data_IF_188146207746
#
_entry.id   IF_188146207746
#
_cell.length_a   1.000
_cell.length_b   1.000
_cell.length_c   1.000
_cell.angle_alpha   90.00
_cell.angle_beta   90.00
_cell.angle_gamma   90.00
#
_symmetry.space_group_name_H-M   'P 1'
#
loop_
_entity.id
_entity.type
_entity.pdbx_description
1 polymer ?
#
# COMPACT_ATOMS: atom_id res chain seq x y z
N UNK A 1 -22.32 8.56 9.26
CA UNK A 1 -21.76 7.81 8.94
C UNK A 1 -21.04 7.79 10.04
N UNK A 2 -20.57 6.96 10.97
CA UNK A 2 -19.30 7.19 11.82
C UNK A 2 -17.96 6.74 11.22
N UNK A 3 -17.21 7.60 11.48
CA UNK A 3 -15.99 6.72 10.61
C UNK A 3 -14.62 7.11 11.47
N UNK A 4 -13.70 6.49 12.10
CA UNK A 4 -12.56 6.71 12.25
C UNK A 4 -11.48 6.66 11.74
N UNK A 5 -10.83 7.47 11.44
CA UNK A 5 -9.44 7.64 10.36
C UNK A 5 -8.29 6.92 11.15
N UNK A 6 -7.37 6.35 10.76
CA UNK A 6 -6.36 5.31 11.86
C UNK A 6 -4.93 6.13 10.85
N UNK A 7 -4.31 7.29 11.14
CA UNK A 7 -2.87 7.60 10.22
C UNK A 7 -2.64 9.33 10.75
N UNK A 8 -1.61 9.60 10.16
CA UNK A 8 -1.40 11.26 10.14
C UNK A 8 -0.66 11.65 9.16
N UNK A 9 -0.65 10.60 7.79
CA UNK A 9 0.54 11.03 6.87
C UNK A 9 -0.89 11.68 5.70
N UNK A 10 0.02 11.92 4.61
CA UNK A 10 -0.55 12.86 3.46
C UNK A 10 -2.24 12.26 3.28
N UNK A 11 -2.81 11.08 3.11
CA UNK A 11 -3.50 10.28 2.70
C UNK A 11 -5.04 10.38 3.67
N UNK A 12 -4.31 10.05 4.90
CA UNK A 12 -4.58 10.32 5.97
C UNK A 12 -5.71 11.95 6.05
N UNK A 13 -4.47 12.84 5.82
CA UNK A 13 -5.29 14.21 5.75
C UNK A 13 -6.03 14.46 4.45
N UNK A 14 -5.68 14.06 3.45
CA UNK A 14 -6.86 14.16 2.49
C UNK A 14 -8.29 13.37 3.09
N UNK A 15 -8.01 12.31 3.45
CA UNK A 15 -9.44 11.07 3.33
C UNK A 15 -9.80 12.15 4.55
N UNK A 16 -9.58 12.41 5.54
CA UNK A 16 -10.29 12.88 6.27
C UNK A 16 -10.80 14.38 5.86
N UNK A 17 -10.21 15.23 5.28
CA UNK A 17 -11.04 16.72 4.83
C UNK A 17 -12.10 16.21 3.71
N UNK A 18 -11.77 15.42 2.95
CA UNK A 18 -13.07 14.99 1.80
C UNK A 18 -13.97 13.62 2.73
N UNK A 19 -14.03 13.34 3.53
CA UNK A 19 -14.88 12.27 4.48
C UNK A 19 -15.58 13.01 5.36
N UNK A 20 -14.98 14.47 6.26
CA UNK A 20 -15.61 14.95 7.18
C UNK A 20 -16.05 16.13 6.43
N UNK A 21 -16.20 16.62 4.92
CA UNK A 21 -17.09 17.50 4.34
C UNK A 21 -18.16 17.24 4.13
N UNK A 22 -18.67 16.16 4.26
CA UNK A 22 -20.03 15.52 3.91
C UNK A 22 -20.52 15.21 5.05
N UNK A 23 -21.99 16.17 5.59
CA UNK A 23 -22.03 16.16 6.69
C UNK A 23 -23.31 15.27 7.02
N UNK A 24 -23.11 14.16 6.08
CA UNK A 24 -23.85 13.14 6.97
C UNK A 24 -22.42 11.70 7.43
N UNK A 25 -21.61 12.37 7.25
CA UNK A 25 -20.06 11.65 7.90
C UNK A 25 -19.73 12.25 9.45
N UNK A 26 -19.48 11.56 10.50
CA UNK A 26 -18.66 12.06 11.54
C UNK A 26 -17.64 11.48 11.39
N UNK A 27 -16.63 12.19 11.31
CA UNK A 27 -15.10 11.87 11.30
C UNK A 27 -14.37 11.66 12.69
N UNK A 28 -14.19 11.00 13.22
CA UNK A 28 -13.06 11.13 14.11
C UNK A 28 -11.51 10.62 14.29
N UNK A 29 -10.09 11.16 14.29
CA UNK A 29 -9.20 10.76 13.94
C UNK A 29 -8.17 10.01 15.15
N UNK A 30 -8.03 9.22 14.68
CA UNK A 30 -6.61 8.00 15.83
C UNK A 30 -5.56 8.41 15.02
N UNK A 31 -4.72 9.23 15.93
CA UNK A 31 -3.05 9.32 15.47
C UNK A 31 -2.33 9.22 16.60
N UNK A 32 -1.20 9.51 16.42
CA UNK A 32 0.50 9.66 17.77
C UNK A 32 0.28 10.75 18.12
N UNK A 33 -0.25 11.82 17.17
CA UNK A 33 0.16 13.21 17.52
C UNK A 33 -1.00 13.95 17.63
N UNK A 34 -1.95 13.98 18.11
CA UNK A 34 -3.55 14.61 18.35
C UNK A 34 -3.17 16.22 18.39
N UNK A 35 -2.10 16.48 19.17
CA UNK A 35 -1.92 17.74 19.67
C UNK A 35 -1.93 18.96 18.54
N UNK A 36 -1.04 18.34 17.17
CA UNK A 36 -0.35 18.36 16.04
C UNK A 36 -1.79 18.67 15.18
N UNK A 37 -2.53 18.17 15.21
CA UNK A 37 -3.92 18.46 14.55
C UNK A 37 -5.29 19.48 14.77
N UNK A 38 -5.51 20.41 13.84
CA UNK A 38 -6.10 21.02 14.05
C UNK A 38 -7.19 20.80 14.00
N UNK A 39 -8.85 21.42 14.69
CA UNK A 39 -10.38 20.61 14.96
C UNK A 39 -10.76 20.40 13.13
N UNK A 40 -10.19 21.31 11.82
CA UNK A 40 -10.77 21.16 10.95
C UNK A 40 -9.61 21.44 10.12
N UNK A 41 -9.57 20.57 8.86
CA UNK A 41 -8.92 20.70 7.90
C UNK A 41 -9.32 21.25 6.06
N UNK A 42 -8.62 21.43 5.49
CA UNK A 42 -8.59 21.65 4.33
C UNK A 42 -8.15 21.21 3.30
N UNK A 43 -8.86 20.31 2.63
CA UNK A 43 -8.50 20.07 1.06
C UNK A 43 -8.22 20.55 -0.08
N UNK A 44 -7.77 20.82 -0.96
CA UNK A 44 -7.71 21.06 -2.33
C UNK A 44 -7.26 20.59 -3.13
N UNK A 45 -8.58 20.26 -3.89
CA UNK A 45 -8.80 19.31 -5.19
C UNK A 45 -8.04 20.60 -6.54
N UNK A 46 -7.60 19.48 -7.76
CA UNK A 46 -7.44 20.26 -8.96
C UNK A 46 -8.38 20.73 -9.60
N UNK A 47 -9.44 20.23 -9.41
CA UNK A 47 -10.44 21.40 -10.10
C UNK A 47 -10.93 22.93 -9.35
N UNK A 48 -10.15 23.18 -8.31
CA UNK A 48 -10.58 24.05 -7.25
C UNK A 48 -11.42 24.51 -6.60
N UNK A 49 -12.01 22.54 -5.99
CA UNK A 49 -13.10 22.67 -4.78
C UNK A 49 -12.33 22.51 -4.07
N UNK A 50 -12.27 23.49 -2.30
CA UNK A 50 -12.07 23.20 -1.26
C UNK A 50 -12.94 22.52 -0.67
N UNK A 51 -12.30 20.89 -0.23
CA UNK A 51 -13.10 20.42 1.08
C UNK A 51 -12.96 20.97 2.20
N UNK A 52 -13.74 21.69 3.38
CA UNK A 52 -13.48 21.45 4.57
C UNK A 52 -13.90 20.57 5.71
N UNK A 53 -13.45 20.17 6.15
CA UNK A 53 -13.79 18.70 6.94
C UNK A 53 -13.76 19.63 8.66
N UNK A 54 -14.09 19.12 9.62
CA UNK A 54 -14.21 19.30 10.94
C UNK A 54 -14.56 17.69 11.79
N UNK A 55 -13.41 17.74 12.45
CA UNK A 55 -13.44 16.47 13.15
C UNK A 55 -14.50 16.54 14.73
N UNK A 56 -15.22 15.16 14.84
CA UNK A 56 -15.58 14.72 15.79
C UNK A 56 -14.75 14.77 17.22
N UNK A 57 -13.78 14.00 16.61
CA UNK A 57 -12.54 14.04 17.71
C UNK A 57 -11.19 13.33 17.02
N UNK A 58 -10.51 13.72 17.93
CA UNK A 58 -8.85 13.49 17.94
C UNK A 58 -8.13 12.76 18.87
N UNK A 59 -7.96 11.71 18.81
CA UNK A 59 -7.43 10.97 19.87
C UNK A 59 -5.96 10.37 19.39
N UNK A 60 -5.21 10.30 20.63
CA UNK A 60 -3.97 9.34 20.51
C UNK A 60 -4.54 7.80 21.34
N UNK A 61 -5.60 7.71 21.57
CA UNK A 61 -6.52 6.40 22.94
C UNK A 61 -7.35 5.81 21.67
N UNK A 62 -7.31 4.51 21.05
CA UNK A 62 -8.22 3.92 20.40
C UNK A 62 -10.01 3.94 21.21
N UNK A 63 -9.62 3.93 22.67
CA UNK A 63 -11.37 3.78 23.53
C UNK A 63 -11.89 5.00 23.30
N UNK A 64 -11.48 6.56 22.83
CA UNK A 64 -12.37 7.74 22.32
C UNK A 64 -13.04 7.33 21.46
N UNK A 65 -12.24 7.16 20.25
CA UNK A 65 -12.66 6.97 18.63
C UNK A 65 -12.79 5.51 17.96
N UNK A 66 -12.99 4.76 18.37
CA UNK A 66 -13.39 3.06 17.64
C UNK A 66 -14.92 2.72 18.32
N UNK A 67 -15.47 2.90 19.84
CA UNK A 67 -16.34 2.07 19.93
C UNK A 67 -17.66 2.21 19.34
N UNK A 68 -17.92 3.43 18.80
CA UNK A 68 -18.66 4.49 17.64
C UNK A 68 -18.49 4.25 16.90
N UNK A 69 -17.71 3.86 16.02
CA UNK A 69 -17.23 4.04 14.58
C UNK A 69 -18.04 2.64 13.90
N UNK A 70 -18.79 3.08 12.89
CA UNK A 70 -19.30 2.04 11.49
C UNK A 70 -17.98 1.60 10.86
N UNK A 71 -17.08 2.17 10.37
CA UNK A 71 -15.91 2.10 9.18
C UNK A 71 -14.85 2.72 10.35
N UNK A 72 -13.59 2.25 10.53
CA UNK A 72 -12.41 2.26 10.78
C UNK A 72 -11.51 1.98 9.32
N UNK A 73 -10.81 3.11 9.24
CA UNK A 73 -9.93 3.27 8.08
C UNK A 73 -8.74 3.24 8.14
N UNK A 74 -7.30 2.55 8.41
CA UNK A 74 -6.53 2.27 8.20
C UNK A 74 -5.70 3.06 6.78
N UNK A 75 -4.87 4.43 7.29
CA UNK A 75 -4.13 5.09 6.32
C UNK A 75 -2.49 4.92 6.63
N UNK A 76 -2.02 3.68 6.70
CA UNK A 76 -1.41 3.47 7.28
C UNK A 76 0.27 2.63 7.21
N UNK A 77 1.50 2.39 6.74
CA UNK A 77 2.45 1.81 5.86
C UNK A 77 2.28 0.67 6.66
N UNK A 78 2.95 -0.52 5.79
CA UNK A 78 2.82 -1.48 6.30
C UNK A 78 3.18 -1.99 7.72
N UNK A 79 4.47 -1.84 8.47
CA UNK A 79 5.02 -1.89 9.70
C UNK A 79 3.97 -1.61 10.75
N UNK A 80 3.10 -0.50 10.52
CA UNK A 80 2.23 -0.07 11.68
C UNK A 80 0.80 -0.49 11.74
N UNK A 81 0.65 -1.23 10.64
CA UNK A 81 -1.30 -1.93 10.59
C UNK A 81 -1.17 -2.98 11.74
N UNK A 82 -0.10 -3.90 11.82
CA UNK A 82 -0.33 -4.89 13.04
C UNK A 82 -0.23 -4.42 14.26
N UNK A 83 0.35 -3.53 14.78
CA UNK A 83 0.30 -2.49 15.93
C UNK A 83 -0.73 -1.77 15.73
N UNK A 84 -1.17 -1.00 15.32
CA UNK A 84 -2.95 -0.45 15.39
C UNK A 84 -4.23 -1.73 15.39
N UNK A 85 -4.09 -2.56 14.33
CA UNK A 85 -4.94 -3.45 14.83
C UNK A 85 -4.94 -4.50 15.70
N UNK A 86 -3.98 -4.60 16.61
CA UNK A 86 -3.95 -4.86 18.05
C UNK A 86 -4.68 -3.95 19.25
N UNK A 87 -4.50 -2.72 18.91
CA UNK A 87 -4.73 -1.51 19.69
C UNK A 87 -6.18 -1.57 19.54
N UNK A 88 -6.47 -1.37 18.30
CA UNK A 88 -7.68 -1.24 18.13
C UNK A 88 -8.90 -2.52 18.45
N UNK A 89 -8.76 -3.46 18.20
CA UNK A 89 -9.21 -4.87 18.60
C UNK A 89 -10.05 -4.70 19.92
N UNK A 90 -9.88 -4.17 21.12
CA UNK A 90 -10.56 -4.10 22.34
C UNK A 90 -11.57 -3.55 21.79
N UNK A 91 -11.60 -2.89 21.31
CA UNK A 91 -12.70 -1.70 21.09
C UNK A 91 -13.59 -1.83 19.92
N UNK A 92 -13.67 -2.78 18.79
CA UNK A 92 -14.23 -2.87 17.91
C UNK A 92 -15.85 -3.46 18.19
N UNK A 93 -16.67 -2.63 18.04
CA UNK A 93 -17.90 -3.14 17.03
C UNK A 93 -18.13 -4.53 16.78
N UNK A 94 -18.75 -5.45 16.88
CA UNK A 94 -19.11 -6.76 15.54
C UNK A 94 -19.86 -5.93 14.45
N UNK A 95 -20.38 -4.59 14.01
CA UNK A 95 -20.72 -4.68 13.00
C UNK A 95 -19.49 -3.60 12.29
N UNK A 96 -18.94 -2.70 12.83
CA UNK A 96 -17.69 -2.00 12.37
C UNK A 96 -17.05 -2.72 11.51
N UNK A 97 -17.24 -2.04 10.18
CA UNK A 97 -16.27 -2.17 9.08
C UNK A 97 -14.87 -1.64 9.67
N UNK A 98 -13.30 -2.59 9.09
CA UNK A 98 -12.58 -2.23 9.23
C UNK A 98 -11.62 -2.10 8.08
N UNK A 99 -11.01 -1.40 7.63
CA UNK A 99 -10.66 -1.48 6.14
C UNK A 99 -9.42 -0.71 6.12
N UNK A 100 -8.34 -0.94 4.53
CA UNK A 100 -7.21 -0.10 4.39
C UNK A 100 -7.11 0.26 3.18
N UNK A 101 -6.54 1.39 2.91
CA UNK A 101 -5.91 1.97 1.64
C UNK A 101 -4.54 1.97 1.98
N UNK A 102 -3.60 1.53 1.05
CA UNK A 102 -3.79 0.05 0.31
C UNK A 102 -4.09 -1.12 1.34
N UNK A 103 -4.32 -2.25 0.49
CA UNK A 103 -4.01 -3.62 1.16
C UNK A 103 -3.00 -4.24 0.57
N UNK A 104 -2.34 -4.07 -0.54
CA UNK A 104 -0.95 -4.48 -0.40
C UNK A 104 0.63 -5.01 0.22
N UNK A 105 0.26 -4.12 1.61
CA UNK A 105 0.51 -4.36 2.85
C UNK A 105 0.99 -4.86 3.55
N UNK A 106 -0.11 -5.85 3.43
CA UNK A 106 -0.44 -7.18 4.33
C UNK A 106 -1.98 -6.77 4.80
N UNK A 107 -2.62 -6.20 4.72
CA UNK A 107 -3.63 -5.54 5.78
C UNK A 107 -4.57 -6.95 6.23
N UNK A 108 -5.11 -7.87 5.27
CA UNK A 108 -6.20 -8.83 5.37
C UNK A 108 -5.32 -9.80 5.86
N UNK A 109 -3.81 -10.54 5.48
CA UNK A 109 -3.31 -10.93 6.20
C UNK A 109 -2.86 -10.73 7.77
N UNK A 110 -3.19 -9.58 8.27
CA UNK A 110 -2.83 -9.49 9.71
C UNK A 110 -4.06 -9.24 10.03
N UNK A 111 -5.07 -8.83 9.42
CA UNK A 111 -6.29 -8.95 10.23
C UNK A 111 -7.41 -10.15 10.52
N UNK A 112 -6.88 -11.34 9.27
CA UNK A 112 -7.34 -12.45 9.76
C UNK A 112 -6.51 -12.80 11.15
N UNK A 113 -5.51 -13.18 10.82
CA UNK A 113 -4.79 -13.45 12.72
C UNK A 113 -4.97 -12.56 13.60
N UNK A 114 -4.86 -11.19 13.98
CA UNK A 114 -5.18 -10.22 15.02
C UNK A 114 -6.55 -9.77 15.11
N UNK A 115 -7.36 -9.92 14.58
CA UNK A 115 -8.89 -9.30 14.71
C UNK A 115 -9.96 -10.41 14.94
N UNK A 116 -9.37 -11.65 14.44
CA UNK A 116 -10.30 -13.35 14.69
C UNK A 116 -10.72 -13.13 16.35
N UNK A 117 -12.43 -13.17 16.57
CA UNK A 117 -13.24 -13.92 15.35
C UNK A 117 -13.92 -12.24 13.99
N UNK A 118 -13.56 -11.37 14.39
CA UNK A 118 -14.22 -10.02 13.89
C UNK A 118 -13.73 -9.99 12.21
N UNK A 119 -14.31 -10.47 11.24
CA UNK A 119 -14.14 -10.65 9.93
C UNK A 119 -14.83 -9.69 8.95
N UNK A 120 -15.40 -8.60 9.24
CA UNK A 120 -15.87 -7.00 8.41
C UNK A 120 -14.77 -6.35 8.06
N UNK A 121 -14.16 -6.45 6.97
CA UNK A 121 -13.14 -6.33 6.63
C UNK A 121 -13.58 -5.72 4.94
N UNK A 122 -12.92 -4.57 4.57
CA UNK A 122 -12.37 -4.44 3.44
C UNK A 122 -11.30 -3.09 2.86
N UNK A 123 -10.67 -3.41 1.78
CA UNK A 123 -9.26 -3.14 1.29
C UNK A 123 -9.24 -2.41 -0.58
N UNK A 124 -8.99 -1.65 -0.57
CA UNK A 124 -8.61 -1.21 -1.56
C UNK A 124 -7.26 -1.35 -2.35
N UNK A 125 -7.12 -1.80 -3.58
CA UNK A 125 -6.47 -2.16 -4.57
C UNK A 125 -5.19 -1.36 -4.73
N UNK A 126 -5.86 0.20 -4.86
CA UNK A 126 -4.80 1.51 -5.01
C UNK A 126 -5.51 2.48 -4.13
N UNK A 127 -4.44 3.25 -4.36
CA UNK A 127 -5.40 5.07 -3.15
C UNK A 127 -5.98 5.43 -4.23
N UNK A 128 -7.24 5.87 -3.69
CA UNK A 128 -8.25 6.81 -4.69
C UNK A 128 -8.28 7.92 -5.22
N UNK A 129 -6.68 8.68 -4.54
CA UNK A 129 -6.26 9.67 -5.04
C UNK A 129 -4.99 10.17 -4.97
N UNK A 130 -3.97 11.01 -5.45
CA UNK A 130 -2.65 11.39 -4.99
C UNK A 130 -3.17 12.08 -3.67
N UNK A 131 -2.29 11.75 -2.80
CA UNK A 131 -2.24 12.54 -1.40
C UNK A 131 -1.08 13.58 -1.27
N UNK A 132 -1.30 14.73 -1.08
CA UNK A 132 -0.06 15.05 -0.54
C UNK A 132 -0.08 16.52 1.13
N UNK A 133 0.60 16.37 1.69
CA UNK A 133 0.03 16.94 2.67
C UNK A 133 1.16 18.52 2.53
N UNK A 134 0.27 20.00 2.81
CA UNK A 134 0.75 21.51 2.80
C UNK A 134 1.21 21.44 4.18
N UNK A 135 0.79 22.00 5.30
CA UNK A 135 0.71 21.88 6.46
C UNK A 135 -0.30 20.82 7.53
N UNK A 136 1.48 20.00 7.74
CA UNK A 136 0.26 19.16 9.01
C UNK A 136 -0.46 19.27 9.62
N UNK A 137 -1.25 18.26 10.11
CA UNK A 137 -2.73 18.68 10.86
C UNK A 137 -3.61 19.83 9.97
N UNK A 138 -3.32 20.40 9.38
CA UNK A 138 -4.28 21.81 8.83
C UNK A 138 -4.43 21.85 7.74
N UNK A 139 -3.59 21.20 6.61
CA UNK A 139 -4.07 21.17 5.15
C UNK A 139 -3.45 20.32 4.45
N UNK A 140 -4.13 19.96 3.04
CA UNK A 140 -3.53 19.09 2.24
C UNK A 140 -4.10 19.24 0.51
N UNK A 141 -3.10 18.54 -0.32
CA UNK A 141 -3.50 18.61 -2.17
C UNK A 141 -3.92 17.63 -2.44
N UNK A 142 -5.19 17.23 -2.91
CA UNK A 142 -5.46 16.49 -3.40
C UNK A 142 -5.06 16.22 -5.08
N UNK A 143 -4.21 15.74 -5.72
CA UNK A 143 -3.75 15.88 -6.69
C UNK A 143 -4.27 15.04 -8.15
N UNK A 144 -4.92 14.61 -7.92
CA UNK A 144 -5.24 13.48 -8.93
C UNK A 144 -6.49 12.17 -8.31
N UNK A 145 -7.64 12.25 -9.11
CA UNK A 145 -8.61 11.19 -8.46
C UNK A 145 -8.09 10.13 -9.59
N UNK A 146 -8.21 8.97 -9.16
CA UNK A 146 -8.50 7.37 -10.08
C UNK A 146 -9.47 7.54 -10.89
N UNK A 147 -9.19 7.02 -12.27
CA UNK A 147 -10.60 6.83 -12.90
C UNK A 147 -11.55 5.61 -12.50
N UNK A 148 -10.74 4.78 -11.57
CA UNK A 148 -11.65 3.67 -11.31
C UNK A 148 -10.49 3.07 -9.98
N UNK A 149 -11.36 2.41 -8.82
CA UNK A 149 -11.03 1.80 -7.51
C UNK A 149 -11.80 0.57 -7.67
N UNK A 150 -10.75 -0.45 -7.17
CA UNK A 150 -11.16 -2.19 -6.97
C UNK A 150 -10.68 -2.10 -5.59
N UNK A 151 -12.06 -2.49 -5.21
CA UNK A 151 -11.81 -3.08 -3.85
C UNK A 151 -12.46 -4.75 -3.39
N UNK A 152 -12.00 -5.18 -2.23
CA UNK A 152 -12.14 -6.77 -1.72
C UNK A 152 -13.32 -6.38 -0.17
N UNK A 153 -14.21 -6.91 -0.25
CA UNK A 153 -14.97 -6.92 1.03
C UNK A 153 -15.43 -8.14 1.27
N UNK A 154 -15.46 -8.17 2.81
CA UNK A 154 -15.07 -9.49 3.75
C UNK A 154 -16.19 -9.60 4.18
N UNK A 155 -17.31 -10.31 5.18
CA UNK A 155 -17.65 -11.65 4.30
C UNK A 155 -18.49 -10.59 2.96
N UNK A 156 -18.99 -11.43 2.12
CA UNK A 156 -19.81 -11.12 0.82
C UNK A 156 -20.84 -11.45 1.81
N UNK A 157 -21.76 -10.41 1.82
CA UNK A 157 -22.58 -10.46 2.54
C UNK A 157 -23.79 -9.55 2.37
N UNK A 158 -25.40 -9.39 2.40
CA UNK A 158 -26.74 -8.22 2.24
C UNK A 158 -26.10 -6.96 1.84
N UNK A 159 -25.31 -6.51 2.84
CA UNK A 159 -24.93 -5.13 3.03
C UNK A 159 -23.14 -4.60 1.52
N UNK A 160 -22.63 -5.91 1.67
CA UNK A 160 -21.71 -5.44 0.63
C UNK A 160 -21.72 -4.63 -0.78
N UNK A 161 -22.57 -4.47 -1.13
CA UNK A 161 -23.11 -3.42 -2.00
C UNK A 161 -23.45 -2.20 -1.52
N UNK A 162 -24.31 -2.33 -0.41
CA UNK A 162 -24.21 -0.83 0.18
C UNK A 162 -22.83 -0.23 0.63
N UNK A 163 -22.12 -0.75 1.12
CA UNK A 163 -20.37 -0.45 1.51
C UNK A 163 -19.64 0.37 0.30
N UNK A 164 -20.08 -0.32 -0.90
CA UNK A 164 -19.31 -0.15 -2.13
C UNK A 164 -20.00 0.40 -2.44
N UNK A 165 -21.03 1.08 -2.84
CA UNK A 165 -21.86 2.51 -2.98
C UNK A 165 -21.22 3.48 -1.95
N UNK A 166 -21.46 3.42 -0.68
CA UNK A 166 -20.66 4.12 0.15
C UNK A 166 -19.43 4.32 -0.42
N UNK A 167 -19.00 3.82 -0.81
CA UNK A 167 -17.00 3.87 -1.08
C UNK A 167 -17.19 4.89 -1.92
N UNK A 168 -17.80 4.39 -3.13
CA UNK A 168 -18.20 5.50 -4.59
C UNK A 168 -18.47 6.81 -4.45
N UNK A 169 -19.21 6.89 -3.27
CA UNK A 169 -20.25 8.17 -2.77
C UNK A 169 -18.65 9.17 -2.57
N UNK A 170 -18.66 7.95 -1.48
CA UNK A 170 -17.45 9.05 -0.46
C UNK A 170 -16.35 9.34 -0.93
N UNK A 171 -15.40 8.52 -2.14
CA UNK A 171 -14.30 9.04 -2.39
C UNK A 171 -13.98 9.55 -4.16
N UNK A 172 -15.61 9.82 -4.57
CA UNK A 172 -16.17 10.44 -5.23
C UNK A 172 -15.15 9.72 -6.76
N UNK A 173 -15.22 8.42 -6.59
CA UNK A 173 -13.96 7.45 -8.01
C UNK A 173 -15.59 6.11 -7.85
N UNK A 174 -15.47 6.02 -9.40
CA UNK A 174 -15.84 4.37 -9.17
C UNK A 174 -15.37 3.32 -8.87
N UNK A 175 -16.39 2.71 -8.11
CA UNK A 175 -15.73 1.56 -7.29
C UNK A 175 -16.29 -0.33 -8.10
N UNK A 176 -15.40 -0.51 -8.37
CA UNK A 176 -15.56 -1.87 -8.34
C UNK A 176 -15.05 -2.88 -7.61
N UNK A 177 -16.04 -4.13 -7.13
CA UNK A 177 -15.80 -4.82 -6.53
C UNK A 177 -15.01 -6.11 -7.00
N UNK A 178 -14.23 -6.74 -6.07
CA UNK A 178 -13.47 -7.95 -6.51
C UNK A 178 -13.46 -9.47 -6.22
N UNK A 179 -13.12 -10.52 -6.56
CA UNK A 179 -14.03 -11.53 -5.79
C UNK A 179 -12.98 -12.04 -4.42
N UNK A 180 -12.11 -11.73 -4.14
CA UNK A 180 -11.73 -12.06 -3.19
C UNK A 180 -10.27 -10.88 -2.64
N UNK A 181 -10.15 -11.24 -1.66
CA UNK A 181 -8.98 -10.23 -0.99
C UNK A 181 -7.78 -10.41 -1.12
N UNK A 182 -7.22 -11.60 -2.05
CA UNK A 182 -6.00 -11.80 -2.86
C UNK A 182 -6.10 -10.99 -3.74
N UNK A 183 -6.74 -10.48 -4.20
CA UNK A 183 -7.20 -9.67 -5.91
C UNK A 183 -6.58 -8.48 -5.58
N UNK A 184 -6.95 -8.01 -4.27
CA UNK A 184 -6.75 -6.39 -3.86
C UNK A 184 -5.27 -6.48 -3.17
N UNK A 185 -4.88 -7.31 -2.61
CA UNK A 185 -3.69 -7.52 -1.95
C UNK A 185 -2.18 -7.47 -2.79
N UNK A 186 -2.17 -8.94 -4.10
CA UNK A 186 -1.54 -9.46 -4.67
C UNK A 186 -1.35 -8.52 -5.95
N UNK A 187 -1.82 -7.59 -5.99
CA UNK A 187 -1.87 -6.80 -7.59
C UNK A 187 -0.77 -6.04 -7.49
N UNK A 188 0.28 -5.46 -6.32
CA UNK A 188 0.99 -4.46 -6.15
C UNK A 188 2.67 -4.68 -6.64
N UNK A 189 3.12 -4.83 -8.06
CA UNK A 189 4.16 -5.05 -8.39
C UNK A 189 5.42 -4.46 -7.94
N UNK A 190 5.65 -4.24 -7.06
CA UNK A 190 6.65 -3.41 -6.02
C UNK A 190 7.17 -4.43 -5.34
N UNK A 191 6.59 -5.17 -5.00
CA UNK A 191 7.90 -6.41 -4.27
C UNK A 191 8.44 -7.66 -5.34
N UNK A 192 7.97 -7.45 -6.17
CA UNK A 192 8.99 -8.33 -7.21
C UNK A 192 9.57 -7.34 -8.23
N UNK A 193 9.18 -6.38 -8.94
CA UNK A 193 10.05 -4.94 -9.03
C UNK A 193 10.81 -4.37 -8.65
N UNK A 194 10.79 -3.89 -7.63
CA UNK A 194 11.90 -3.38 -6.35
C UNK A 194 13.03 -4.51 -6.35
N UNK A 195 12.49 -5.63 -5.48
CA UNK A 195 13.30 -6.31 -4.77
C UNK A 195 14.16 -7.20 -6.08
N UNK A 196 13.52 -7.12 -7.28
CA UNK A 196 14.68 -7.83 -8.52
C UNK A 196 15.52 -6.44 -8.98
N UNK A 197 15.39 -5.19 -8.94
CA UNK A 197 16.42 -4.29 -9.13
C UNK A 197 17.47 -4.15 -7.83
N UNK A 198 17.03 -4.17 -7.07
CA UNK A 198 18.03 -3.70 -6.09
C UNK A 198 18.77 -5.28 -5.44
N UNK A 199 17.95 -6.78 -5.95
CA UNK A 199 19.50 -7.42 -5.68
C UNK A 199 20.23 -7.20 -6.68
N UNK A 200 20.47 -6.81 -8.18
CA UNK A 200 20.98 -6.92 -9.47
C UNK A 200 21.71 -5.83 -9.06
N UNK A 201 21.52 -4.81 -7.96
CA UNK A 201 22.34 -3.60 -7.85
C UNK A 201 23.46 -4.03 -7.15
N UNK A 202 23.15 -5.03 -6.12
CA UNK A 202 23.98 -4.53 -4.67
C UNK A 202 24.03 -5.84 -4.14
N UNK A 203 24.01 -6.98 -4.69
CA UNK A 203 23.92 -8.55 -4.19
C UNK A 203 25.46 -8.79 -4.03
N UNK A 204 26.25 -8.06 -5.10
CA UNK A 204 27.81 -8.18 -4.88
C UNK A 204 28.56 -7.11 -4.35
N UNK A 205 27.75 -6.47 -3.46
CA UNK A 205 28.40 -4.53 -3.21
C UNK A 205 28.83 -4.92 -1.77
N UNK A 206 30.78 -4.77 -1.58
CA UNK A 206 31.52 -4.50 -0.91
C UNK A 206 31.55 -4.10 0.36
N UNK A 207 30.62 -2.73 0.26
CA UNK A 207 31.14 -1.54 1.04
C UNK A 207 31.75 -0.30 0.33
N UNK A 208 32.23 -0.89 -1.16
CA UNK A 208 33.02 0.30 -1.91
C UNK A 208 31.65 1.83 -2.22
N UNK A 209 32.01 2.88 -1.87
CA UNK A 209 30.97 4.15 -2.37
C UNK A 209 31.29 4.33 -3.64
N UNK A 210 29.90 4.75 -4.71
CA UNK A 210 29.43 4.86 -5.75
C UNK A 210 29.76 6.40 -5.87
N UNK A 211 30.75 6.68 -7.20
CA UNK A 211 30.80 8.20 -7.50
C UNK A 211 29.36 9.05 -7.86
N UNK A 212 28.12 8.45 -7.88
CA UNK A 212 27.08 9.33 -8.17
C UNK A 212 25.99 7.94 -7.64
N UNK A 213 24.85 8.65 -7.36
CA UNK A 213 23.21 8.52 -7.39
C UNK A 213 23.17 7.87 -8.64
N UNK A 214 22.52 6.13 -8.30
CA UNK A 214 22.20 5.52 -9.64
C UNK A 214 20.98 6.04 -10.00
N UNK A 215 20.48 6.28 -11.20
CA UNK A 215 18.62 6.35 -11.80
C UNK A 215 18.27 4.77 -11.23
N UNK A 216 17.47 4.53 -10.63
CA UNK A 216 16.49 3.26 -10.36
C UNK A 216 16.02 2.62 -11.65
N UNK A 217 15.31 3.28 -12.23
CA UNK A 217 14.71 2.77 -13.60
C UNK A 217 15.27 2.83 -14.81
N UNK A 218 15.81 4.44 -15.08
CA UNK A 218 16.88 4.52 -16.18
C UNK A 218 17.79 3.89 -16.66
N UNK A 219 18.31 3.05 -15.69
CA UNK A 219 19.53 2.15 -15.39
C UNK A 219 19.15 0.77 -15.39
N UNK A 220 17.86 1.05 -15.47
CA UNK A 220 17.50 -0.31 -15.72
C UNK A 220 18.39 -1.99 -16.68
N UNK A 221 18.52 -3.03 -16.04
CA UNK A 221 19.61 -3.42 -16.60
C UNK A 221 18.67 -5.38 -17.05
N UNK A 222 19.56 -5.92 -18.15
CA UNK A 222 18.99 -6.90 -18.91
C UNK A 222 18.88 -7.85 -17.15
N UNK A 223 19.94 -8.06 -16.34
CA UNK A 223 20.06 -8.77 -14.86
C UNK A 223 19.05 -8.80 -14.54
N UNK A 224 18.34 -7.18 -13.75
CA UNK A 224 17.31 -6.82 -12.97
C UNK A 224 16.10 -7.22 -13.72
N UNK A 225 15.75 -7.46 -14.80
CA UNK A 225 14.83 -7.99 -16.04
C UNK A 225 14.70 -9.70 -15.95
N UNK A 226 15.39 -10.30 -15.87
CA UNK A 226 15.70 -12.05 -16.28
C UNK A 226 15.17 -12.23 -14.45
N UNK A 227 16.01 -11.89 -13.82
CA UNK A 227 15.59 -11.55 -11.76
C UNK A 227 13.82 -11.59 -12.08
N UNK A 228 13.92 -10.29 -12.12
CA UNK A 228 11.98 -9.78 -12.22
C UNK A 228 11.19 -10.97 -13.07
N UNK A 229 11.63 -11.34 -14.52
CA UNK A 229 10.85 -12.43 -14.76
C UNK A 229 10.73 -13.90 -14.24
N UNK A 230 11.91 -14.34 -13.77
CA UNK A 230 12.00 -15.40 -12.85
C UNK A 230 11.06 -15.70 -11.72
N UNK A 231 10.82 -14.64 -10.51
CA UNK A 231 10.20 -14.17 -9.75
C UNK A 231 8.92 -14.14 -10.01
N UNK A 232 8.42 -12.76 -11.31
CA UNK A 232 7.00 -13.08 -11.77
C UNK A 232 6.24 -14.21 -11.78
N UNK A 233 7.06 -15.53 -13.05
CA UNK A 233 6.80 -17.08 -13.34
C UNK A 233 6.88 -17.40 -11.55
N UNK A 234 7.62 -17.49 -11.05
CA UNK A 234 7.15 -17.96 -9.62
C UNK A 234 5.84 -17.91 -9.21
N UNK A 235 5.83 -16.52 -8.75
CA UNK A 235 3.99 -15.55 -8.49
C UNK A 235 2.75 -16.44 -9.07
N UNK A 236 3.53 -16.18 -10.76
CA UNK A 236 2.58 -16.48 -11.51
C UNK A 236 1.80 -18.04 -11.23
N UNK A 237 2.65 -19.04 -10.96
CA UNK A 237 2.74 -20.69 -10.32
C UNK A 237 1.72 -20.44 -9.00
N UNK A 238 2.25 -19.52 -8.61
CA UNK A 238 1.04 -19.43 -7.05
C UNK A 238 -0.31 -19.10 -7.20
N UNK A 239 -0.98 -18.37 -8.19
CA UNK A 239 -2.15 -17.63 -8.32
C UNK A 239 -2.88 -18.96 -9.00
N UNK A 240 -2.22 -20.13 -9.41
CA UNK A 240 -2.76 -21.30 -10.04
C UNK A 240 -2.98 -22.09 -8.60
N UNK A 241 -2.98 -21.46 -7.63
CA UNK A 241 -3.57 -22.18 -6.33
C UNK A 241 -4.25 -21.25 -5.71
N UNK A 242 -4.50 -20.34 -5.68
CA UNK A 242 -5.61 -19.19 -5.11
C UNK A 242 -6.86 -19.24 -5.79
N UNK A 243 -7.37 -19.13 -4.93
CA UNK A 243 -8.84 -18.11 -5.43
C UNK A 243 -9.26 -16.95 -6.13
N UNK A 244 -8.53 -16.74 -7.22
CA UNK A 244 -8.40 -15.38 -7.93
C UNK A 244 -8.49 -15.53 -9.17
N UNK A 245 -9.10 -14.60 -10.03
CA UNK A 245 -8.91 -14.00 -11.38
C UNK A 245 -7.91 -13.76 -11.84
N UNK A 246 -6.96 -14.73 -12.64
CA UNK A 246 -5.77 -14.19 -12.63
C UNK A 246 -5.55 -12.51 -13.85
N UNK A 247 -7.15 -12.58 -14.29
CA UNK A 247 -7.15 -11.85 -15.72
C UNK A 247 -6.81 -9.89 -14.41
N UNK A 248 -7.28 -10.14 -13.33
CA UNK A 248 -7.06 -9.30 -12.43
C UNK A 248 -5.83 -8.64 -11.97
N UNK A 249 -4.88 -9.77 -12.13
CA UNK A 249 -3.10 -9.87 -11.90
C UNK A 249 -2.45 -10.43 -12.72
N UNK A 250 -2.29 -9.30 -14.61
CA UNK A 250 -1.74 -9.98 -15.34
C UNK A 250 0.31 -9.93 -15.12
N UNK A 251 0.68 -11.12 -15.61
CA UNK A 251 2.33 -10.85 -15.43
C UNK A 251 2.86 -9.85 -15.69
N UNK A 252 4.24 -9.46 -15.51
CA UNK A 252 4.77 -8.13 -15.07
C UNK A 252 5.52 -8.12 -16.89
N UNK A 253 5.31 -8.75 -17.75
CA UNK A 253 5.58 -8.59 -18.72
C UNK A 253 4.63 -8.08 -19.33
N UNK A 254 3.06 -8.60 -19.49
CA UNK A 254 2.14 -8.28 -20.21
C UNK A 254 1.69 -6.55 -19.88
N UNK A 255 2.05 -6.12 -18.19
CA UNK A 255 1.79 -5.23 -17.50
C UNK A 255 3.01 -4.19 -17.89
N UNK A 256 4.15 -4.17 -18.33
CA UNK A 256 4.79 -3.40 -19.13
C UNK A 256 4.70 -3.90 -20.46
N UNK A 257 3.85 -4.24 -21.48
CA UNK A 257 3.54 -4.63 -22.87
C UNK A 257 5.10 -4.96 -23.54
N UNK A 258 5.50 -6.18 -22.38
CA UNK A 258 7.09 -6.63 -23.38
C UNK A 258 7.02 -7.86 -23.30
N UNK A 259 7.35 -9.06 -24.30
CA UNK A 259 7.40 -9.68 -24.66
C UNK A 259 8.82 -11.17 -23.82
N UNK A 260 10.00 -10.22 -23.60
CA UNK A 260 11.22 -10.74 -23.25
C UNK A 260 12.18 -9.76 -22.25
N UNK A 261 12.90 -10.37 -21.32
CA UNK A 261 13.94 -9.44 -20.37
C UNK A 261 14.53 -8.02 -21.34
N UNK A 262 14.45 -8.48 -23.02
CA UNK A 262 15.31 -6.71 -23.47
C UNK A 262 14.61 -6.29 -23.72
N UNK A 263 13.29 -6.42 -24.23
CA UNK A 263 11.88 -5.71 -24.19
C UNK A 263 11.60 -4.79 -23.24
N UNK A 264 11.47 -6.01 -21.95
CA UNK A 264 11.36 -5.06 -20.37
C UNK A 264 12.52 -4.00 -19.76
N UNK A 265 13.46 -4.34 -19.99
CA UNK A 265 14.32 -3.39 -19.73
C UNK A 265 14.61 -1.83 -20.52
N UNK A 266 14.09 -2.26 -22.20
CA UNK A 266 13.95 -1.10 -22.33
C UNK A 266 12.67 -0.04 -22.40
N UNK A 267 11.80 -0.83 -22.18
CA UNK A 267 10.25 -0.35 -21.93
C UNK A 267 10.56 0.39 -20.31
N UNK A 268 10.55 -0.08 -19.02
CA UNK A 268 11.13 0.43 -17.80
C UNK A 268 12.25 1.55 -17.79
N UNK A 269 13.58 1.48 -18.69
CA UNK A 269 13.85 2.34 -18.80
C UNK A 269 13.46 4.19 -19.43
N UNK A 270 13.00 3.67 -20.33
CA UNK A 270 11.75 4.79 -20.72
C UNK A 270 10.54 5.31 -20.46
N UNK A 271 10.07 4.82 -19.28
CA UNK A 271 8.91 5.19 -18.56
C UNK A 271 8.93 6.78 -18.05
N UNK A 272 8.57 7.75 -18.80
CA UNK A 272 8.85 9.25 -18.72
C UNK A 272 7.98 9.28 -16.85
N UNK A 273 7.20 8.80 -16.22
CA UNK A 273 6.73 8.69 -14.84
C UNK A 273 8.00 8.41 -13.92
N UNK A 274 9.22 7.26 -14.27
CA UNK A 274 10.04 6.68 -13.41
C UNK A 274 11.21 8.11 -13.85
N UNK A 275 11.45 9.27 -14.55
CA UNK A 275 12.27 9.77 -15.12
C UNK A 275 13.31 10.88 -13.65
N UNK A 276 14.41 11.16 -13.21
CA UNK A 276 14.50 11.26 -12.29
C UNK A 276 14.49 10.64 -11.11
N UNK A 277 14.00 9.46 -10.84
CA UNK A 277 14.21 8.60 -9.84
C UNK A 277 15.19 7.93 -9.71
N UNK A 278 15.94 8.28 -8.17
CA UNK A 278 17.31 7.98 -7.90
C UNK A 278 16.51 6.06 -6.98
N UNK A 279 18.13 5.98 -6.91
CA UNK A 279 18.27 4.69 -6.40
C UNK A 279 18.18 5.27 -4.65
N UNK A 280 17.68 4.54 -3.78
CA UNK A 280 17.61 4.55 -2.18
C UNK A 280 19.34 4.52 -2.08
N UNK A 281 19.99 5.35 -2.00
CA UNK A 281 21.46 5.53 -1.84
C UNK A 281 21.09 6.74 -1.00
N UNK A 282 22.32 6.91 0.15
CA UNK A 282 22.84 7.80 1.16
C UNK A 282 23.88 8.16 1.06
N UNK A 283 24.37 9.91 0.86
CA UNK A 283 25.06 10.38 0.39
C UNK A 283 26.36 10.62 1.45
N UNK A 284 27.51 10.22 1.71
CA UNK A 284 28.62 10.25 2.50
C UNK A 284 30.15 11.04 1.77
N UNK A 285 30.82 11.21 2.44
CA UNK A 285 31.77 11.98 2.18
C UNK A 285 32.62 11.69 1.21
N UNK A 286 32.60 10.36 0.75
CA UNK A 286 33.46 9.46 -0.13
C UNK A 286 32.72 8.95 -1.36
N UNK A 287 31.20 9.38 -1.43
CA UNK A 287 30.78 8.89 -2.09
C UNK A 287 28.84 9.06 -1.97
N UNK A 288 28.37 7.74 -2.66
CA UNK A 288 27.26 6.64 -2.17
C UNK A 288 27.22 5.68 -2.03
N UNK A 289 25.96 5.49 -0.93
CA UNK A 289 26.19 3.73 -0.48
C UNK A 289 24.52 3.55 -0.21
N UNK A 290 24.30 2.38 -0.88
CA UNK A 290 22.89 1.67 -0.56
C UNK A 290 22.42 2.42 0.69
N UNK A 291 21.21 2.76 0.65
CA UNK A 291 20.28 3.11 2.21
C UNK A 291 19.24 1.65 2.48
N UNK A 292 19.56 1.00 2.84
CA UNK A 292 18.90 -0.64 3.32
C UNK A 292 18.12 0.38 4.69
N UNK A 293 17.84 1.14 4.81
CA UNK A 293 16.90 1.52 6.02
C UNK A 293 15.46 2.21 5.08
N UNK A 294 16.19 2.60 3.96
CA UNK A 294 14.53 3.30 2.60
C UNK A 294 13.77 2.35 2.76
N UNK A 295 12.45 2.70 2.27
CA UNK A 295 11.42 1.90 2.34
C UNK A 295 11.38 0.97 1.33
N UNK A 296 12.14 0.99 0.34
CA UNK A 296 12.19 -0.03 -0.75
C UNK A 296 12.65 -1.33 -0.07
N UNK A 297 13.73 -1.12 1.35
CA UNK A 297 13.89 -2.34 2.04
C UNK A 297 12.86 -2.64 3.16
N UNK A 298 12.16 -1.28 3.37
CA UNK A 298 11.66 -1.87 5.04
C UNK A 298 9.97 -2.25 4.57
N UNK A 299 9.24 -1.91 3.77
CA UNK A 299 8.28 -2.45 3.01
C UNK A 299 8.29 -3.39 2.00
N UNK A 300 9.01 -3.55 0.79
CA UNK A 300 8.65 -4.16 -0.15
C UNK A 300 9.00 -5.91 0.10
N UNK A 301 10.18 -6.29 1.15
CA UNK A 301 10.73 -7.24 1.96
C UNK A 301 9.67 -7.81 2.61
N UNK A 302 9.36 -7.28 3.77
CA UNK A 302 8.90 -7.77 4.39
C UNK A 302 7.25 -7.46 4.62
N UNK A 303 6.86 -6.94 4.30
CA UNK A 303 5.32 -6.49 4.17
C UNK A 303 4.74 -6.84 2.18
N UNK A 304 5.78 -7.06 1.76
CA UNK A 304 5.57 -7.31 0.05
C UNK A 304 5.60 -8.73 -0.21
N UNK A 305 6.99 -8.90 -0.26
CA UNK A 305 7.73 -10.24 -1.01
C UNK A 305 7.79 -11.43 0.14
N UNK A 306 7.94 -11.13 1.66
CA UNK A 306 7.38 -12.03 2.49
C UNK A 306 6.15 -12.80 2.52
N UNK A 307 5.10 -11.81 2.43
CA UNK A 307 3.46 -12.15 1.86
C UNK A 307 3.51 -13.54 0.86
N UNK A 308 4.34 -13.19 0.03
CA UNK A 308 4.03 -14.23 -1.27
C UNK A 308 4.83 -15.34 -1.33
N UNK A 309 5.70 -15.42 -0.37
CA UNK A 309 6.90 -16.45 0.35
C UNK A 309 5.49 -17.28 0.62
N UNK A 310 5.49 -16.53 2.23
CA UNK A 310 4.79 -17.38 2.61
C UNK A 310 3.35 -18.24 2.91
N UNK A 311 2.83 -17.55 1.40
CA UNK A 311 1.56 -18.24 0.61
C UNK A 311 2.38 -19.47 -0.30
N UNK A 312 2.95 -19.20 -1.24
CA UNK A 312 3.38 -19.94 -1.60
C UNK A 312 4.35 -21.29 -0.85
N UNK A 313 4.45 -21.01 0.46
CA UNK A 313 5.00 -21.90 0.84
C UNK A 313 3.74 -22.79 1.75
N UNK A 314 2.84 -22.08 2.46
CA UNK A 314 1.01 -22.50 2.62
C UNK A 314 0.61 -23.75 1.45
N UNK A 315 0.83 -23.28 0.23
CA UNK A 315 0.08 -23.94 -0.79
C UNK A 315 1.16 -24.98 -1.81
N UNK A 316 2.40 -25.12 -1.01
CA UNK A 316 3.43 -25.73 -1.36
C UNK A 316 4.27 -25.43 -2.89
N UNK A 317 4.16 -24.58 -3.49
CA UNK A 317 4.84 -23.72 -4.39
C UNK A 317 6.40 -23.34 -4.53
N UNK A 318 6.96 -23.82 -5.18
CA UNK A 318 8.46 -23.59 -5.04
C UNK A 318 9.21 -22.40 -5.39
N UNK A 319 9.78 -21.66 -5.13
CA UNK A 319 10.15 -20.46 -5.33
C UNK A 319 11.37 -20.21 -5.03
N UNK A 320 12.18 -20.75 -5.78
CA UNK A 320 14.15 -20.18 -5.87
C UNK A 320 14.50 -19.06 -6.39
N UNK A 321 13.77 -18.49 -6.84
CA UNK A 321 14.44 -16.83 -7.13
C UNK A 321 13.81 -15.82 -5.75
N UNK A 322 12.63 -16.03 -5.64
CA UNK A 322 12.24 -15.25 -4.47
C UNK A 322 12.88 -15.55 -2.76
N UNK A 323 13.57 -16.77 -3.06
CA UNK A 323 14.05 -16.81 -2.10
C UNK A 323 15.42 -16.74 -1.46
N UNK A 324 15.93 -17.03 -2.90
CA UNK A 324 17.29 -15.95 -2.77
C UNK A 324 17.27 -14.62 -2.44
N UNK A 325 16.73 -13.73 -3.41
CA UNK A 325 15.71 -12.41 -3.30
C UNK A 325 15.84 -12.03 -1.76
N UNK A 326 14.56 -12.67 -1.21
CA UNK A 326 14.09 -12.12 0.12
C UNK A 326 14.98 -12.40 1.26
N UNK A 327 15.99 -13.41 0.67
CA UNK A 327 16.93 -14.03 2.11
C UNK A 327 18.03 -12.85 2.12
N UNK A 328 18.51 -12.20 0.99
CA UNK A 328 19.48 -11.19 0.63
C UNK A 328 18.87 -10.31 1.52
N UNK A 329 17.48 -9.77 0.74
CA UNK A 329 17.17 -8.35 1.19
C UNK A 329 16.85 -8.43 2.63
N UNK A 330 16.51 -9.25 3.65
CA UNK A 330 15.78 -9.43 4.75
C UNK A 330 17.06 -9.26 5.69
N UNK A 331 18.42 -9.93 5.14
CA UNK A 331 19.60 -9.73 5.81
C UNK A 331 20.36 -8.67 5.76
N UNK A 332 19.74 -7.77 4.99
CA UNK A 332 20.43 -5.72 4.93
C UNK A 332 19.89 -5.71 5.67
N UNK A 333 18.36 -5.81 6.66
CA UNK A 333 18.06 -5.25 7.48
C UNK A 333 17.89 -5.66 9.00
N UNK A 334 18.90 -6.42 9.49
CA UNK A 334 19.73 -6.99 10.20
C UNK A 334 20.54 -5.59 11.21
#
# INVERSE_FOLDING_TARGET
>A
MQICICGGGSLAHVCSGVLASDADNKVSLLTRRPTEWHDSIEVFDPKGKTYTGHFEHISAQPSEVIPNADIVLLCLPGYAIAEVLQQIKPYLSPKTYVGSIVCSTGFFFFSHEILAPHDRLFGFQRVPFIARTINYGESANLLGYKNEVAVAIEPYAEDTEALRRWIEKAFHTPTRLLNHYYEVSLTNSNPILHTSRLYSMWKDWKGEPFSSNIPFYREWTLEASEILIAMDEEFMRLLDHLPVDKKQIPTLLDYYESTDAASLTRKIASIKAFEGILSPMTKTAEGWIPDFKSRYFTEDFPYGLQFIKNLAVEHGVATPTIDIVLTWGLSKLK
#
